data_IF_525463328797
#
_entry.id   IF_525463328797
#
_cell.length_a   1.000
_cell.length_b   1.000
_cell.length_c   1.000
_cell.angle_alpha   90.00
_cell.angle_beta   90.00
_cell.angle_gamma   90.00
#
_symmetry.space_group_name_H-M   'P 1'
#
loop_
_entity.id
_entity.type
_entity.pdbx_description
1 polymer ?
#
# COMPACT_ATOMS: atom_id res chain seq x y z
N UNK A 1 37.15 15.75 18.24
CA UNK A 1 36.83 14.30 18.61
C UNK A 1 35.13 13.87 18.25
N UNK A 2 34.97 13.77 18.14
CA UNK A 2 33.71 13.03 18.42
C UNK A 2 33.30 11.82 16.54
N UNK A 3 33.63 10.73 17.15
CA UNK A 3 32.86 9.30 16.50
C UNK A 3 32.74 9.29 15.05
N UNK A 4 33.47 8.86 14.03
CA UNK A 4 33.31 8.31 13.11
C UNK A 4 32.67 6.71 13.91
N UNK A 5 31.47 6.74 14.04
CA UNK A 5 30.86 5.09 13.97
C UNK A 5 31.47 4.62 12.80
N UNK A 6 32.47 3.72 12.43
CA UNK A 6 32.44 2.63 11.49
C UNK A 6 31.61 1.44 11.68
N UNK A 7 30.27 1.98 10.44
CA UNK A 7 29.85 1.22 10.02
C UNK A 7 29.95 -0.44 9.61
N UNK A 8 30.58 -0.80 9.69
CA UNK A 8 31.46 -1.94 9.93
C UNK A 8 30.15 -3.33 9.50
N UNK A 9 29.88 -2.87 8.20
CA UNK A 9 28.43 -3.73 7.36
C UNK A 9 29.01 -5.14 7.52
N UNK A 10 28.12 -6.37 8.58
CA UNK A 10 28.36 -7.70 8.53
C UNK A 10 28.92 -8.09 7.53
N UNK A 11 29.78 -9.50 7.81
CA UNK A 11 29.90 -10.12 6.18
C UNK A 11 28.63 -11.04 6.00
N UNK A 12 28.12 -10.87 4.73
CA UNK A 12 27.11 -11.63 4.29
C UNK A 12 27.39 -13.15 4.69
N UNK A 13 26.58 -13.64 5.41
CA UNK A 13 26.84 -15.45 5.25
C UNK A 13 25.48 -15.74 5.17
N UNK A 14 26.08 -17.12 3.75
CA UNK A 14 25.04 -18.20 3.79
C UNK A 14 24.64 -18.60 4.67
N UNK A 15 23.34 -18.74 4.39
CA UNK A 15 22.19 -19.83 5.57
C UNK A 15 23.20 -21.69 4.92
N UNK A 16 23.86 -22.16 5.31
CA UNK A 16 24.37 -23.20 5.26
C UNK A 16 22.72 -24.04 5.47
N UNK A 17 22.99 -25.42 4.76
CA UNK A 17 22.01 -26.39 4.43
C UNK A 17 21.01 -26.60 5.89
N UNK A 18 21.62 -26.19 7.14
CA UNK A 18 20.99 -26.69 8.20
C UNK A 18 20.63 -25.29 9.14
N UNK A 19 20.43 -24.07 8.46
CA UNK A 19 20.05 -22.88 9.03
C UNK A 19 18.75 -22.87 8.96
N UNK A 20 18.29 -22.76 10.17
CA UNK A 20 16.78 -22.53 10.86
C UNK A 20 16.68 -21.00 10.62
N UNK A 21 15.42 -20.45 9.56
CA UNK A 21 14.83 -19.57 9.48
C UNK A 21 13.36 -19.32 10.42
N UNK A 22 12.92 -17.94 10.57
CA UNK A 22 11.97 -17.77 11.73
C UNK A 22 11.48 -16.84 10.53
N UNK A 23 9.52 -17.20 10.27
CA UNK A 23 8.73 -15.87 9.86
C UNK A 23 8.17 -15.68 10.98
N UNK A 24 7.95 -14.54 10.32
CA UNK A 24 7.15 -13.35 11.91
C UNK A 24 6.03 -13.37 10.46
N UNK A 25 4.86 -13.31 11.66
CA UNK A 25 3.84 -13.06 10.62
C UNK A 25 3.07 -14.19 9.53
N UNK A 26 1.87 -14.81 10.39
CA UNK A 26 0.98 -15.86 8.72
C UNK A 26 -0.20 -15.25 7.82
N UNK A 27 0.23 -13.70 8.16
CA UNK A 27 -0.35 -13.29 6.37
C UNK A 27 -0.07 -14.07 4.63
N UNK A 28 -0.89 -13.55 4.06
CA UNK A 28 -0.55 -14.11 2.45
C UNK A 28 1.13 -14.22 2.21
N UNK A 29 1.88 -13.28 2.52
CA UNK A 29 2.86 -12.81 2.62
C UNK A 29 4.40 -13.89 3.27
N UNK A 30 3.54 -14.25 4.74
CA UNK A 30 4.15 -14.86 5.96
C UNK A 30 4.24 -16.39 5.31
N UNK A 31 2.79 -16.87 4.62
CA UNK A 31 2.40 -18.23 4.35
C UNK A 31 3.16 -18.58 2.83
N UNK A 32 3.56 -17.43 2.16
CA UNK A 32 4.24 -17.51 0.68
C UNK A 32 5.78 -17.71 1.12
N UNK A 33 6.38 -17.34 2.02
CA UNK A 33 7.90 -16.95 2.70
C UNK A 33 7.67 -18.83 3.16
N UNK A 34 6.75 -19.19 4.15
CA UNK A 34 6.96 -20.53 4.84
C UNK A 34 7.22 -21.66 3.44
N UNK A 35 6.40 -21.40 2.41
CA UNK A 35 6.19 -22.38 1.49
C UNK A 35 7.68 -22.22 0.65
N UNK A 36 7.59 -21.18 -0.28
CA UNK A 36 9.17 -21.24 -0.77
C UNK A 36 10.20 -21.48 -0.24
N UNK A 37 10.13 -21.48 0.98
CA UNK A 37 11.22 -21.31 1.66
C UNK A 37 11.59 -22.62 2.04
N UNK A 38 10.54 -23.40 2.69
CA UNK A 38 10.92 -24.94 2.35
C UNK A 38 11.12 -25.68 1.21
N UNK A 39 10.32 -25.06 0.18
CA UNK A 39 10.81 -25.92 -1.19
C UNK A 39 12.30 -25.40 -1.22
N UNK A 40 12.70 -24.88 -0.83
CA UNK A 40 14.48 -25.30 -1.28
C UNK A 40 15.08 -25.82 0.04
N UNK A 41 14.37 -26.43 0.78
CA UNK A 41 15.15 -27.04 1.59
C UNK A 41 15.48 -26.69 3.03
N UNK A 42 14.88 -25.24 3.09
CA UNK A 42 15.28 -24.33 4.72
C UNK A 42 14.18 -24.55 5.54
N UNK A 43 14.76 -25.08 6.97
CA UNK A 43 14.02 -25.64 7.84
C UNK A 43 13.26 -24.28 8.44
N UNK A 44 11.89 -23.98 8.42
CA UNK A 44 11.43 -22.99 8.43
C UNK A 44 10.34 -22.91 9.63
N UNK A 45 10.25 -22.19 10.76
CA UNK A 45 9.40 -21.87 11.96
C UNK A 45 8.89 -20.51 11.47
N UNK A 46 7.26 -20.84 11.47
CA UNK A 46 5.95 -19.91 10.94
C UNK A 46 5.68 -19.31 12.67
N UNK A 47 6.03 -18.09 13.03
CA UNK A 47 5.27 -17.46 14.44
C UNK A 47 4.08 -16.51 13.41
N UNK A 48 2.62 -16.69 14.22
CA UNK A 48 1.79 -16.26 14.00
C UNK A 48 1.10 -15.56 16.11
N UNK A 49 1.09 -14.26 16.08
CA UNK A 49 0.59 -13.59 17.33
C UNK A 49 -1.00 -14.81 17.54
N UNK A 50 -1.73 -14.20 16.50
CA UNK A 50 -2.92 -14.81 16.40
C UNK A 50 -3.52 -16.54 16.31
N UNK A 51 -4.51 -16.77 17.16
CA UNK A 51 -5.40 -18.12 16.80
C UNK A 51 -4.98 -19.00 15.95
N UNK A 52 -5.20 -17.92 14.45
CA UNK A 52 -5.48 -18.53 12.95
C UNK A 52 -4.72 -17.92 11.78
N UNK A 53 -4.33 -18.44 11.11
CA UNK A 53 -3.77 -17.62 9.86
C UNK A 53 -4.79 -16.33 8.91
N UNK A 54 -3.88 -16.25 8.06
CA UNK A 54 -4.66 -14.90 6.97
C UNK A 54 -4.50 -13.56 7.73
N UNK A 55 -3.90 -13.46 8.71
CA UNK A 55 -3.39 -11.62 8.90
C UNK A 55 -4.86 -11.18 8.90
N UNK A 56 -4.92 -9.92 8.55
CA UNK A 56 -6.32 -8.72 8.42
C UNK A 56 -7.56 -9.46 8.11
N UNK A 57 -7.30 -10.68 7.19
CA UNK A 57 -8.30 -11.13 6.47
C UNK A 57 -9.17 -12.35 7.96
N UNK A 58 -8.23 -12.51 8.24
CA UNK A 58 -9.27 -13.33 9.38
C UNK A 58 -9.82 -12.87 10.39
N UNK A 59 -11.13 -13.08 10.67
CA UNK A 59 -11.75 -12.66 11.11
C UNK A 59 -11.91 -12.84 13.18
N UNK A 60 -12.01 -11.41 13.47
CA UNK A 60 -11.68 -11.55 14.82
C UNK A 60 -12.99 -10.42 15.55
N UNK A 61 -13.29 -10.98 16.54
CA UNK A 61 -14.14 -10.22 17.50
C UNK A 61 -13.92 -9.36 18.48
N UNK A 62 -12.54 -9.19 18.90
CA UNK A 62 -11.77 -8.96 19.66
C UNK A 62 -11.46 -7.27 18.96
N UNK A 63 -11.71 -6.39 20.19
CA UNK A 63 -11.95 -4.69 19.50
C UNK A 63 -10.70 -4.14 19.06
N UNK A 64 -9.75 -4.77 19.58
CA UNK A 64 -7.94 -4.13 20.16
C UNK A 64 -7.92 -4.68 18.66
N UNK A 65 -8.27 -5.72 18.03
CA UNK A 65 -7.66 -6.24 16.38
C UNK A 65 -8.26 -6.04 15.31
N UNK A 66 -7.10 -5.53 14.66
CA UNK A 66 -7.66 -4.63 13.19
C UNK A 66 -7.83 -5.70 12.47
N UNK A 67 -9.10 -6.25 11.72
CA UNK A 67 -9.90 -7.51 11.36
C UNK A 67 -10.61 -6.95 10.05
N UNK A 68 -10.67 -7.65 8.75
CA UNK A 68 -12.10 -8.01 7.89
C UNK A 68 -12.89 -8.05 8.79
N UNK A 69 -14.16 -7.38 8.41
CA UNK A 69 -15.86 -8.12 8.91
C UNK A 69 -15.99 -9.18 8.94
N UNK A 70 -16.61 -9.47 9.37
CA UNK A 70 -17.46 -11.25 8.69
C UNK A 70 -18.38 -10.94 7.97
N UNK A 71 -19.01 -10.19 7.88
CA UNK A 71 -19.87 -10.02 6.78
C UNK A 71 -19.26 -9.12 5.45
N UNK A 72 -18.11 -8.66 5.65
CA UNK A 72 -17.60 -7.57 4.53
C UNK A 72 -17.63 -8.24 2.97
N UNK A 73 -18.52 -7.25 2.69
CA UNK A 73 -19.11 -7.62 1.09
C UNK A 73 -18.66 -6.43 0.71
N UNK A 74 -18.10 -6.02 -0.59
CA UNK A 74 -18.43 -4.52 -1.00
C UNK A 74 -19.80 -4.27 -1.28
N UNK A 75 -19.99 -3.78 -0.52
CA UNK A 75 -21.36 -2.82 -0.57
C UNK A 75 -21.70 -1.63 0.47
N UNK A 76 -22.11 -0.71 -0.63
CA UNK A 76 -22.09 0.69 0.20
C UNK A 76 -23.49 0.77 0.08
N UNK A 77 -24.36 1.12 1.33
CA UNK A 77 -25.89 1.02 1.54
C UNK A 77 -26.51 2.53 0.72
N UNK A 78 -27.76 2.40 0.28
CA UNK A 78 -28.51 2.78 -0.27
C UNK A 78 -29.17 4.30 0.54
N UNK A 79 -29.29 3.84 1.57
CA UNK A 79 -30.21 4.80 2.90
C UNK A 79 -29.38 5.55 3.43
N UNK A 80 -28.07 6.24 3.42
CA UNK A 80 -27.09 7.03 4.45
C UNK A 80 -27.02 8.16 3.09
N UNK A 81 -26.76 9.48 3.78
CA UNK A 81 -26.32 10.30 3.24
C UNK A 81 -24.79 10.34 3.23
N UNK A 82 -23.80 10.15 2.41
CA UNK A 82 -22.50 10.12 3.09
C UNK A 82 -21.52 11.04 2.95
N UNK A 83 -20.65 11.52 3.28
CA UNK A 83 -20.17 13.21 3.27
C UNK A 83 -18.61 12.30 2.91
N UNK A 84 -17.93 12.48 2.09
CA UNK A 84 -16.53 12.44 2.05
C UNK A 84 -15.89 13.40 2.12
N UNK A 85 -14.70 13.28 2.85
CA UNK A 85 -13.76 14.22 3.18
C UNK A 85 -12.58 13.61 2.48
N UNK A 86 -11.58 14.74 2.16
CA UNK A 86 -10.37 14.74 1.68
C UNK A 86 -9.90 15.50 1.70
N UNK A 87 -8.74 15.73 2.39
CA UNK A 87 -7.09 16.56 2.25
C UNK A 87 -6.04 17.14 0.72
N UNK A 88 -6.45 16.57 -0.16
CA UNK A 88 -6.14 16.31 -1.20
C UNK A 88 -7.18 15.58 -2.63
N UNK A 89 -7.47 16.41 -3.61
CA UNK A 89 -8.22 15.76 -4.56
C UNK A 89 -7.65 14.58 -4.76
N UNK A 90 -8.55 13.41 -5.49
CA UNK A 90 -8.69 12.26 -6.29
C UNK A 90 -8.87 11.94 -7.54
N UNK A 91 -8.40 10.79 -7.99
CA UNK A 91 -8.16 10.73 -9.40
C UNK A 91 -8.87 9.22 -9.24
N UNK A 92 -10.23 8.89 -9.82
CA UNK A 92 -11.37 7.64 -10.03
C UNK A 92 -10.86 7.15 -11.48
N UNK A 93 -10.85 5.29 -11.09
CA UNK A 93 -11.13 4.43 -12.41
C UNK A 93 -12.05 3.62 -11.93
N UNK A 94 -12.57 2.96 -13.32
CA UNK A 94 -13.32 1.60 -13.13
C UNK A 94 -12.24 0.50 -12.67
N UNK A 95 -12.61 -1.13 -12.72
CA UNK A 95 -11.94 -1.97 -12.64
C UNK A 95 -11.90 -2.60 -14.05
N UNK A 96 -13.15 -2.26 -14.88
CA UNK A 96 -12.65 -2.82 -16.13
C UNK A 96 -13.39 -1.71 -17.00
N UNK A 97 -12.70 -1.64 -18.35
CA UNK A 97 -12.98 -0.72 -19.36
C UNK A 97 -13.90 -1.64 -20.33
N UNK A 98 -13.91 -0.66 -21.68
CA UNK A 98 -14.34 -1.08 -23.25
C UNK A 98 -13.44 -2.34 -23.26
N UNK A 99 -12.70 -2.44 -22.85
CA UNK A 99 -11.28 -3.52 -23.72
C UNK A 99 -11.36 -4.79 -22.35
N UNK A 100 -11.30 -4.80 -21.22
CA UNK A 100 -11.56 -5.74 -20.42
C UNK A 100 -10.82 -4.79 -19.02
N UNK A 101 -10.54 -6.22 -18.15
CA UNK A 101 -9.85 -5.74 -16.92
C UNK A 101 -8.82 -4.41 -16.60
N UNK A 102 -8.82 -3.49 -16.58
CA UNK A 102 -7.60 -2.24 -16.21
C UNK A 102 -6.03 -2.89 -16.05
N UNK A 103 -6.00 -3.43 -14.94
CA UNK A 103 -4.84 -4.41 -14.72
C UNK A 103 -4.54 -5.72 -15.70
N UNK A 104 -5.41 -5.92 -16.12
CA UNK A 104 -4.98 -6.64 -17.63
C UNK A 104 -3.89 -6.57 -18.70
N UNK A 105 -4.04 -5.02 -18.95
CA UNK A 105 -3.15 -4.12 -19.96
C UNK A 105 -1.54 -3.81 -19.30
N UNK A 106 -1.41 -4.00 -18.62
CA UNK A 106 0.22 -4.01 -17.83
C UNK A 106 0.95 -5.45 -17.95
N UNK A 107 0.96 -5.47 -19.47
CA UNK A 107 1.86 -6.54 -20.01
C UNK A 107 3.82 -5.69 -19.13
N UNK A 108 4.37 -7.33 -19.62
CA UNK A 108 5.73 -6.86 -19.07
C UNK A 108 6.35 -6.02 -20.20
N UNK A 109 6.03 -6.57 -21.52
CA UNK A 109 6.49 -4.87 -22.55
C UNK A 109 5.95 -3.66 -22.18
N UNK A 110 5.38 -3.27 -21.83
CA UNK A 110 4.63 -1.98 -21.66
C UNK A 110 5.55 -1.67 -20.57
N UNK A 111 5.18 -2.27 -19.12
CA UNK A 111 5.99 -2.18 -18.13
C UNK A 111 7.15 -1.55 -18.42
N UNK A 112 8.22 -2.45 -19.41
CA UNK A 112 9.60 -2.54 -19.33
C UNK A 112 9.88 -1.04 -20.65
N UNK A 113 8.83 -0.55 -21.43
CA UNK A 113 8.94 0.40 -22.38
C UNK A 113 8.69 1.45 -21.08
N UNK A 114 7.34 1.49 -20.14
CA UNK A 114 7.68 2.82 -19.21
C UNK A 114 8.59 2.80 -18.25
N UNK A 115 9.50 1.93 -17.53
CA UNK A 115 10.59 2.11 -16.61
C UNK A 115 11.92 3.00 -17.81
N UNK A 116 11.91 2.44 -18.68
CA UNK A 116 12.91 2.87 -20.12
C UNK A 116 12.53 4.45 -20.17
N UNK A 117 11.40 4.70 -20.53
CA UNK A 117 10.94 6.27 -20.38
C UNK A 117 10.76 6.95 -18.83
N UNK A 118 10.72 6.10 -18.11
CA UNK A 118 11.03 6.98 -16.62
C UNK A 118 12.33 7.51 -16.45
N UNK A 119 12.96 6.33 -16.64
CA UNK A 119 14.91 6.83 -17.33
C UNK A 119 15.10 8.34 -17.66
N UNK A 120 14.59 8.05 -18.67
CA UNK A 120 15.03 8.73 -19.74
C UNK A 120 14.43 9.93 -19.95
N UNK A 121 13.24 10.10 -19.91
CA UNK A 121 11.82 10.84 -20.08
C UNK A 121 10.85 11.31 -19.08
N UNK A 122 10.79 11.33 -18.07
CA UNK A 122 9.83 11.26 -16.67
C UNK A 122 8.63 11.73 -17.10
N UNK A 123 9.03 13.22 -17.70
CA UNK A 123 7.95 14.16 -18.30
C UNK A 123 6.96 13.65 -19.18
N UNK A 124 7.55 12.83 -19.98
CA UNK A 124 6.80 12.60 -21.28
C UNK A 124 6.14 11.16 -20.48
N UNK A 125 6.66 10.38 -19.88
CA UNK A 125 6.32 9.08 -19.26
C UNK A 125 4.67 9.45 -18.35
N UNK A 126 4.84 11.05 -17.27
CA UNK A 126 3.42 11.22 -16.94
C UNK A 126 2.72 11.73 -17.46
N UNK A 127 2.76 12.31 -19.05
CA UNK A 127 1.78 13.29 -19.35
C UNK A 127 0.89 12.01 -20.23
N UNK A 128 1.64 10.83 -20.79
CA UNK A 128 1.09 9.16 -21.28
C UNK A 128 0.67 8.93 -20.21
N UNK A 129 0.81 8.62 -19.14
CA UNK A 129 -0.22 8.10 -17.78
C UNK A 129 -1.30 9.33 -17.82
N UNK A 130 -1.35 10.71 -17.85
CA UNK A 130 -2.70 11.29 -17.45
C UNK A 130 -3.46 11.37 -18.76
N UNK A 131 -3.03 10.86 -20.07
CA UNK A 131 -3.57 10.46 -21.14
C UNK A 131 -4.79 9.01 -21.07
N UNK A 132 -3.74 8.03 -21.01
CA UNK A 132 -4.06 6.81 -19.83
C UNK A 132 -5.42 6.87 -19.08
N UNK A 133 -5.09 7.53 -18.35
CA UNK A 133 -5.82 7.61 -17.08
C UNK A 133 -6.80 7.92 -17.42
N UNK A 134 -7.00 9.32 -18.00
CA UNK A 134 -8.11 10.17 -18.69
C UNK A 134 -9.32 8.69 -19.48
N UNK A 135 -8.17 8.24 -20.57
CA UNK A 135 -9.12 7.29 -21.89
C UNK A 135 -9.93 6.47 -20.86
N UNK A 136 -9.18 5.59 -19.85
CA UNK A 136 -9.98 4.41 -19.25
C UNK A 136 -11.04 5.01 -17.95
N UNK A 137 -10.78 6.44 -17.50
CA UNK A 137 -11.48 7.10 -16.39
C UNK A 137 -13.24 7.50 -17.08
N UNK A 138 -13.49 7.84 -18.81
CA UNK A 138 -14.14 8.22 -19.50
C UNK A 138 -15.43 7.32 -19.38
N UNK A 139 -15.31 6.11 -18.85
CA UNK A 139 -16.21 5.30 -18.69
C UNK A 139 -16.99 5.54 -17.89
N UNK A 140 -16.94 5.69 -16.80
CA UNK A 140 -17.81 6.42 -15.77
C UNK A 140 -18.16 7.80 -16.04
N UNK A 141 -18.23 8.09 -17.13
CA UNK A 141 -18.69 9.68 -17.76
C UNK A 141 -17.52 10.65 -16.60
N UNK A 142 -18.17 11.96 -17.40
CA UNK A 142 -17.80 13.38 -17.04
C UNK A 142 -17.93 13.55 -15.35
N UNK A 143 -16.31 14.22 -14.83
CA UNK A 143 -16.61 14.53 -13.20
C UNK A 143 -17.40 15.80 -13.32
N UNK A 144 -18.03 15.90 -12.81
CA UNK A 144 -18.95 17.39 -12.10
C UNK A 144 -17.94 18.23 -11.41
N UNK A 145 -17.50 18.98 -11.99
CA UNK A 145 -16.91 20.12 -11.19
C UNK A 145 -17.08 20.40 -9.59
N UNK A 146 -18.42 20.67 -9.55
CA UNK A 146 -19.33 20.41 -8.24
C UNK A 146 -18.98 19.79 -7.23
N UNK A 147 -18.03 18.54 -7.70
CA UNK A 147 -17.65 17.27 -6.51
C UNK A 147 -15.90 18.03 -6.16
N UNK A 148 -15.12 19.17 -6.45
CA UNK A 148 -14.47 19.64 -5.85
C UNK A 148 -13.06 18.57 -5.92
N UNK A 149 -13.08 17.52 -6.52
CA UNK A 149 -11.86 16.37 -6.78
C UNK A 149 -10.68 17.18 -7.07
N UNK A 150 -10.93 18.19 -8.35
CA UNK A 150 -9.48 18.94 -8.33
C UNK A 150 -9.36 20.04 -7.61
N UNK A 151 -7.99 20.68 -7.82
CA UNK A 151 -6.98 19.70 -8.38
C UNK A 151 -6.35 18.80 -7.65
N UNK A 152 -6.04 17.67 -8.54
CA UNK A 152 -5.50 16.25 -8.15
C UNK A 152 -4.44 16.19 -8.66
N UNK A 153 -3.58 15.94 -7.43
CA UNK A 153 -2.16 16.08 -7.73
C UNK A 153 -2.01 15.25 -9.09
N UNK A 154 -0.21 15.22 -9.54
CA UNK A 154 -0.49 14.41 -10.80
C UNK A 154 0.21 13.17 -10.93
N UNK A 155 -0.19 12.35 -11.02
CA UNK A 155 0.30 10.78 -11.42
C UNK A 155 2.30 11.02 -11.35
N UNK A 156 2.60 11.74 -11.72
CA UNK A 156 4.38 11.87 -11.76
C UNK A 156 4.63 12.00 -9.73
N UNK A 157 5.75 10.89 -9.51
CA UNK A 157 5.92 10.01 -10.27
C UNK A 157 5.46 8.73 -9.26
N UNK A 158 4.28 8.67 -8.30
CA UNK A 158 3.97 8.05 -7.74
C UNK A 158 2.26 8.31 -7.48
N UNK A 159 1.47 7.01 -8.44
CA UNK A 159 -0.12 7.04 -8.32
C UNK A 159 -0.75 6.65 -6.87
N UNK A 160 -0.54 7.44 -5.88
CA UNK A 160 -0.85 7.34 -4.37
C UNK A 160 -2.25 8.00 -4.18
N UNK A 161 -2.95 8.57 -5.41
CA UNK A 161 -4.13 8.99 -5.56
C UNK A 161 -5.23 8.78 -6.34
N UNK A 162 -4.96 7.68 -6.91
CA UNK A 162 -6.32 6.38 -7.43
C UNK A 162 -7.20 5.97 -6.71
N UNK A 163 -8.30 6.34 -6.64
CA UNK A 163 -9.11 5.23 -6.28
C UNK A 163 -9.90 4.69 -7.14
N UNK A 164 -9.74 3.24 -7.31
CA UNK A 164 -10.57 2.17 -8.08
C UNK A 164 -11.87 1.82 -7.04
N UNK A 165 -12.85 2.33 -8.24
CA UNK A 165 -14.21 2.42 -8.04
C UNK A 165 -15.17 1.97 -9.01
N UNK A 166 -15.92 1.26 -9.27
CA UNK A 166 -17.41 1.05 -10.40
C UNK A 166 -17.78 2.09 -10.27
N UNK A 167 -18.95 2.48 -8.70
CA UNK A 167 -20.07 3.03 -8.87
C UNK A 167 -19.95 4.36 -8.02
N UNK A 168 -18.67 5.03 -8.12
CA UNK A 168 -18.81 6.01 -7.20
C UNK A 168 -19.03 7.36 -8.36
N UNK A 169 -19.04 7.61 -9.43
CA UNK A 169 -19.49 8.45 -10.37
C UNK A 169 -21.06 8.61 -10.10
N UNK A 170 -21.92 7.76 -10.38
CA UNK A 170 -23.06 7.43 -10.06
C UNK A 170 -23.58 7.72 -9.01
N UNK A 171 -23.37 7.39 -7.79
CA UNK A 171 -23.85 7.60 -6.38
C UNK A 171 -23.47 9.19 -6.15
N UNK A 172 -22.70 10.41 -6.64
CA UNK A 172 -22.40 11.74 -6.76
C UNK A 172 -23.98 12.27 -7.27
N UNK A 173 -23.81 11.41 -8.56
CA UNK A 173 -24.90 12.26 -9.40
C UNK A 173 -26.15 11.63 -8.56
N UNK A 174 -26.35 10.39 -8.16
CA UNK A 174 -28.09 10.42 -6.96
C UNK A 174 -28.12 11.12 -5.83
N UNK A 175 -26.79 11.83 -5.49
CA UNK A 175 -26.73 12.92 -4.15
C UNK A 175 -27.07 11.94 -2.92
N UNK A 176 -26.49 10.77 -3.25
CA UNK A 176 -26.36 9.49 -1.63
C UNK A 176 -25.07 9.69 -1.22
N UNK A 177 -24.15 10.42 -2.23
CA UNK A 177 -22.73 10.78 -1.34
C UNK A 177 -22.48 12.36 -1.91
N UNK A 178 -21.67 13.22 -1.06
CA UNK A 178 -21.52 14.93 -1.14
C UNK A 178 -19.55 15.16 -0.36
N UNK A 179 -19.44 15.66 -1.78
CA UNK A 179 -18.03 15.56 -1.68
C UNK A 179 -17.87 16.68 -0.48
N UNK A 180 -16.68 16.84 0.48
CA UNK A 180 -16.31 17.72 1.19
C UNK A 180 -14.83 18.13 1.12
N UNK A 181 -14.33 19.36 1.85
CA UNK A 181 -13.41 19.32 1.72
C UNK A 181 -12.67 18.87 3.51
N UNK A 182 -11.20 18.67 4.30
CA UNK A 182 -10.80 18.13 5.22
C UNK A 182 -11.82 17.95 6.08
N UNK A 183 -11.93 17.59 7.28
CA UNK A 183 -12.38 17.82 8.22
C UNK A 183 -11.51 18.45 9.55
N UNK A 184 -11.36 19.47 10.17
CA UNK A 184 -10.74 20.33 10.47
C UNK A 184 -10.68 19.39 12.20
N UNK A 185 -11.73 19.74 12.90
CA UNK A 185 -11.95 19.07 13.80
C UNK A 185 -13.41 18.82 14.46
N UNK A 186 -13.46 18.32 15.68
CA UNK A 186 -15.56 18.47 16.09
C UNK A 186 -15.61 19.57 16.77
N UNK A 187 -16.84 19.87 16.58
CA UNK A 187 -17.44 21.28 17.61
C UNK A 187 -18.61 20.90 17.97
N UNK A 188 -19.37 19.99 17.80
CA UNK A 188 -20.42 19.77 18.59
C UNK A 188 -20.52 18.24 18.44
N UNK A 189 -21.70 18.09 19.91
CA UNK A 189 -21.90 16.54 19.65
C UNK A 189 -22.81 15.96 18.23
N UNK A 190 -22.67 16.55 17.52
CA UNK A 190 -23.36 15.87 16.17
C UNK A 190 -22.89 17.24 15.00
N UNK A 191 -21.61 17.42 15.27
CA UNK A 191 -21.09 18.84 14.63
C UNK A 191 -19.67 18.46 14.21
N UNK A 192 -19.38 19.48 12.73
CA UNK A 192 -17.57 19.02 12.32
C UNK A 192 -17.65 20.63 11.60
N UNK A 193 -16.28 20.88 11.83
CA UNK A 193 -15.92 21.93 11.45
C UNK A 193 -15.16 21.33 10.17
N UNK A 194 -15.19 21.89 9.03
CA UNK A 194 -13.87 21.84 7.62
C UNK A 194 -13.08 22.59 7.88
N UNK A 195 -12.13 22.25 6.89
CA UNK A 195 -11.07 22.91 6.46
C UNK A 195 -11.26 24.30 5.81
N UNK A 196 -12.71 24.73 5.24
CA UNK A 196 -12.74 26.11 4.22
C UNK A 196 -14.07 26.26 5.85
N UNK A 197 -13.82 26.24 6.85
CA UNK A 197 -14.66 27.03 7.71
C UNK A 197 -16.31 26.38 7.76
N UNK A 198 -16.92 25.99 6.94
CA UNK A 198 -17.65 25.24 6.54
C UNK A 198 -18.40 23.94 8.06
N UNK A 199 -19.50 24.39 8.71
CA UNK A 199 -19.84 23.82 9.80
C UNK A 199 -20.80 22.61 9.01
N UNK A 200 -20.89 21.31 9.11
CA UNK A 200 -21.58 20.39 8.70
C UNK A 200 -22.33 20.20 10.24
N UNK A 201 -23.75 19.93 10.23
CA UNK A 201 -24.37 19.81 11.35
C UNK A 201 -24.97 18.29 11.04
N UNK A 202 -25.59 17.79 12.45
CA UNK A 202 -26.73 16.87 12.48
C UNK A 202 -25.85 15.23 11.80
N UNK A 203 -24.84 15.36 12.23
CA UNK A 203 -23.97 14.05 11.62
C UNK A 203 -23.90 13.03 13.09
N UNK A 204 -24.27 12.07 12.48
CA UNK A 204 -24.75 10.77 13.61
C UNK A 204 -23.69 9.67 14.06
N UNK A 205 -22.69 9.56 12.70
CA UNK A 205 -21.22 8.58 13.11
C UNK A 205 -20.79 9.03 12.13
N UNK A 206 -19.24 8.90 12.06
CA UNK A 206 -17.90 8.95 11.78
C UNK A 206 -17.50 8.02 11.74
N UNK A 207 -16.93 8.15 10.48
CA UNK A 207 -15.90 6.94 10.49
C UNK A 207 -14.64 7.47 9.51
N UNK A 208 -13.35 6.82 10.25
CA UNK A 208 -12.52 7.46 10.28
C UNK A 208 -11.46 6.61 9.37
N UNK A 209 -11.74 6.47 7.92
CA UNK A 209 -11.09 5.55 6.90
C UNK A 209 -9.44 6.52 6.29
N UNK A 210 -8.63 6.88 7.28
CA UNK A 210 -7.72 7.68 7.11
C UNK A 210 -5.98 6.92 6.72
N UNK A 211 -6.72 5.28 6.49
CA UNK A 211 -5.46 4.11 6.07
C UNK A 211 -4.33 3.63 7.53
N UNK A 212 -3.44 2.64 7.19
CA UNK A 212 -2.73 2.40 8.58
C UNK A 212 -1.30 2.99 8.26
N UNK A 213 -0.73 2.82 9.65
CA UNK A 213 1.00 3.04 9.29
C UNK A 213 1.47 1.47 10.04
N UNK A 214 2.96 1.22 9.26
CA UNK A 214 3.59 -0.25 9.27
C UNK A 214 4.19 0.20 10.63
N UNK A 215 3.77 -0.65 11.80
CA UNK A 215 4.64 -0.78 12.80
C UNK A 215 5.72 -1.71 13.17
N UNK A 216 6.62 -1.06 13.29
CA UNK A 216 7.98 -2.19 13.50
C UNK A 216 8.85 -2.66 14.22
N UNK A 217 7.97 -2.38 15.80
CA UNK A 217 8.27 -2.26 16.85
C UNK A 217 9.00 -3.52 17.08
N UNK A 218 8.08 -4.74 16.90
CA UNK A 218 8.40 -5.94 17.31
C UNK A 218 10.11 -6.44 16.65
N UNK A 219 10.92 -5.58 15.61
CA UNK A 219 12.12 -6.15 15.15
C UNK A 219 12.49 -4.46 15.45
N UNK A 220 13.37 -4.08 16.43
CA UNK A 220 14.06 -2.74 16.58
C UNK A 220 15.53 -2.80 15.43
N UNK A 221 15.60 -4.31 14.82
CA UNK A 221 17.03 -4.01 13.54
C UNK A 221 15.93 -3.61 11.95
N UNK A 222 14.69 -3.40 12.26
CA UNK A 222 14.27 -2.89 11.28
C UNK A 222 13.98 -1.84 11.79
N UNK A 223 14.08 -0.82 12.58
CA UNK A 223 13.97 0.23 13.38
C UNK A 223 14.80 1.43 12.87
N UNK A 224 16.08 0.88 12.68
CA UNK A 224 16.71 2.10 11.99
C UNK A 224 16.12 2.85 10.77
N UNK A 225 15.83 3.92 11.39
CA UNK A 225 14.97 4.87 10.48
C UNK A 225 16.29 5.61 9.74
N UNK A 226 15.51 5.95 8.18
CA UNK A 226 15.92 7.07 7.35
C UNK A 226 14.98 8.19 7.78
N UNK A 227 15.50 9.61 7.99
CA UNK A 227 14.68 10.24 7.73
C UNK A 227 15.52 11.25 6.19
N UNK A 228 14.68 10.72 5.09
CA UNK A 228 14.62 10.88 3.84
C UNK A 228 14.33 12.24 3.67
N UNK A 229 13.01 13.09 4.32
CA UNK A 229 12.81 13.63 4.71
C UNK A 229 12.20 14.43 5.91
N UNK A 230 12.57 15.76 6.09
CA UNK A 230 11.97 16.25 8.00
C UNK A 230 10.93 16.25 8.22
N UNK A 231 10.10 16.27 7.07
CA UNK A 231 8.00 16.79 7.16
C UNK A 231 7.44 15.38 7.25
N UNK A 232 8.10 14.64 6.69
CA UNK A 232 8.07 13.06 6.63
C UNK A 232 8.14 12.14 7.51
N UNK A 233 6.99 10.92 7.91
CA UNK A 233 7.15 10.13 8.77
C UNK A 233 8.75 9.46 9.05
N UNK A 234 9.39 8.81 9.55
CA UNK A 234 10.09 8.05 9.57
C UNK A 234 9.79 6.69 9.12
N UNK A 235 10.80 6.44 7.88
CA UNK A 235 10.93 5.31 7.05
C UNK A 235 11.85 3.86 7.83
N UNK A 236 11.61 2.78 7.26
CA UNK A 236 12.50 1.72 7.46
C UNK A 236 14.02 1.58 6.50
N UNK A 237 15.17 2.13 7.02
CA UNK A 237 16.10 1.47 6.29
C UNK A 237 16.42 -0.11 5.91
N UNK A 238 15.76 0.02 4.40
CA UNK A 238 15.86 -1.16 3.63
C UNK A 238 16.55 -1.16 2.70
N UNK A 239 17.22 -1.76 2.21
CA UNK A 239 17.98 -1.98 0.79
C UNK A 239 16.73 -2.43 -0.30
N UNK A 240 16.59 -1.80 -1.19
CA UNK A 240 15.82 -2.36 -2.09
C UNK A 240 14.06 -2.35 -1.50
N UNK A 241 14.07 -1.46 -0.50
CA UNK A 241 12.45 -1.74 0.37
C UNK A 241 12.57 -3.47 0.55
N UNK A 242 13.12 -3.97 0.75
CA UNK A 242 13.27 -5.58 1.23
C UNK A 242 13.91 -6.01 2.06
N UNK A 243 15.82 -5.93 2.52
CA UNK A 243 16.39 -6.48 2.88
C UNK A 243 17.03 -5.19 4.38
N UNK A 244 17.18 -5.72 5.29
CA UNK A 244 17.97 -4.86 6.24
C UNK A 244 18.95 -4.24 5.60
N UNK A 245 19.58 -3.11 6.20
CA UNK A 245 20.73 -2.69 5.70
C UNK A 245 21.97 -3.40 6.33
N UNK A 246 21.66 -3.54 7.79
CA UNK A 246 22.50 -3.64 8.66
C UNK A 246 22.68 -5.51 8.81
N UNK A 247 21.55 -5.85 8.43
CA UNK A 247 22.01 -7.73 8.49
C UNK A 247 20.95 -8.43 7.52
N UNK A 248 21.66 -7.98 6.13
CA UNK A 248 21.25 -8.15 4.62
C UNK A 248 21.09 -9.69 4.52
N UNK A 249 21.94 -10.84 4.84
CA UNK A 249 22.47 -11.76 4.96
C UNK A 249 21.21 -12.72 5.95
N UNK A 250 20.39 -12.13 6.31
CA UNK A 250 19.93 -12.89 7.85
C UNK A 250 18.37 -12.38 7.94
N UNK A 251 17.86 -10.78 7.22
CA UNK A 251 16.42 -10.36 7.66
C UNK A 251 16.33 -9.43 6.42
N UNK A 252 14.96 -10.12 5.97
CA UNK A 252 14.30 -9.64 5.14
C UNK A 252 12.58 -8.68 5.76
N UNK A 253 12.03 -7.44 5.24
CA UNK A 253 11.00 -7.28 5.01
C UNK A 253 10.17 -7.34 4.00
N UNK A 254 9.49 -8.88 3.98
CA UNK A 254 8.45 -8.77 3.05
C UNK A 254 7.00 -8.74 3.09
N UNK A 255 6.70 -7.90 1.67
CA UNK A 255 5.64 -7.38 1.86
C UNK A 255 5.41 -5.75 2.11
N UNK A 256 6.73 -4.97 2.49
CA UNK A 256 6.75 -3.65 2.92
C UNK A 256 7.11 -2.98 1.59
N UNK A 257 5.67 -2.67 0.35
CA UNK A 257 5.92 -2.32 -0.47
C UNK A 257 4.91 -1.89 -1.15
N UNK A 258 4.76 -0.61 -1.79
CA UNK A 258 3.35 -0.05 -2.68
C UNK A 258 3.68 -0.47 -4.24
N UNK A 259 2.81 -1.96 -4.82
CA UNK A 259 3.18 -2.23 -6.21
C UNK A 259 2.17 -1.85 -6.69
N UNK A 260 2.05 -1.22 -8.35
CA UNK A 260 0.87 -0.86 -8.98
C UNK A 260 0.24 -2.26 -9.66
N UNK A 261 0.59 -3.33 -9.38
CA UNK A 261 0.53 -4.82 -9.62
C UNK A 261 -0.20 -5.59 -8.55
N UNK A 262 -0.50 -6.84 -8.70
CA UNK A 262 -1.00 -7.28 -7.45
C UNK A 262 -0.12 -7.95 -6.56
N UNK A 263 -0.31 -7.64 -5.46
CA UNK A 263 0.35 -7.43 -4.45
C UNK A 263 1.41 -9.08 -4.11
N UNK A 264 0.25 -9.78 -4.44
CA UNK A 264 0.35 -11.20 -3.97
C UNK A 264 1.64 -11.90 -4.77
N UNK A 265 2.16 -11.41 -6.34
CA UNK A 265 2.88 -11.57 -7.46
C UNK A 265 4.28 -10.85 -6.57
N UNK A 266 3.87 -9.67 -6.44
CA UNK A 266 5.40 -9.26 -6.00
C UNK A 266 5.92 -9.39 -4.16
N UNK A 267 4.82 -9.97 -3.74
CA UNK A 267 5.54 -10.87 -2.26
C UNK A 267 6.15 -12.07 -2.39
N UNK A 268 5.52 -12.84 -3.45
CA UNK A 268 6.10 -14.10 -3.85
C UNK A 268 7.79 -14.09 -4.84
N UNK A 269 7.74 -12.98 -5.54
CA UNK A 269 9.39 -12.65 -5.88
C UNK A 269 9.98 -11.84 -4.76
N UNK A 270 9.96 -11.30 -4.06
CA UNK A 270 10.72 -10.95 -2.73
C UNK A 270 11.01 -12.08 -2.12
N UNK A 271 10.24 -12.92 -1.71
CA UNK A 271 10.26 -14.16 -1.10
C UNK A 271 11.47 -15.08 -1.93
N UNK A 272 11.30 -15.51 -3.50
CA UNK A 272 12.12 -16.25 -4.28
C UNK A 272 13.32 -15.63 -4.08
N UNK A 273 13.43 -14.04 -4.06
CA UNK A 273 14.71 -13.14 -4.36
C UNK A 273 15.89 -13.78 -2.86
N UNK A 274 14.99 -13.84 -2.00
CA UNK A 274 15.88 -14.04 -0.36
C UNK A 274 15.99 -15.15 -0.63
N UNK A 275 15.42 -16.26 -0.71
CA UNK A 275 15.49 -17.76 -0.62
C UNK A 275 17.09 -17.60 -2.08
N UNK A 276 16.60 -17.48 -2.76
CA UNK A 276 18.14 -17.29 -3.81
C UNK A 276 19.21 -17.26 -3.19
N UNK A 277 19.48 -15.82 -2.41
CA UNK A 277 20.24 -15.18 -1.48
C UNK A 277 21.09 -16.17 -0.39
N UNK A 278 19.80 -16.79 0.38
CA UNK A 278 19.81 -17.60 1.52
C UNK A 278 20.35 -18.83 1.19
N UNK A 279 20.72 -19.10 0.15
CA UNK A 279 20.85 -20.62 -0.26
C UNK A 279 22.27 -20.48 -1.14
N UNK A 280 22.72 -18.98 -1.19
CA UNK A 280 23.74 -18.64 -1.73
C UNK A 280 23.95 -18.96 -3.58
N UNK A 281 23.26 -19.23 -4.08
CA UNK A 281 22.85 -19.27 -6.02
C UNK A 281 22.57 -17.95 -6.41
N UNK A 282 22.78 -16.42 -5.34
CA UNK A 282 22.72 -15.65 -6.20
C UNK A 282 23.37 -14.55 -5.05
N UNK A 283 24.06 -13.52 -5.63
CA UNK A 283 24.46 -12.51 -4.87
C UNK A 283 23.51 -11.15 -4.61
N UNK A 284 23.24 -10.90 -3.15
CA UNK A 284 22.55 -9.46 -3.93
C UNK A 284 23.66 -8.46 -4.42
N UNK A 285 23.16 -7.31 -5.11
CA UNK A 285 24.05 -6.08 -5.55
C UNK A 285 23.80 -4.79 -4.93
#
# INVERSE_FOLDING_TARGET
MSANADFQVQPKRSISARGTVAVVGAAPGGLSALKKLRDVGIDVTLYERRSDVGGLWTFSDNPTITTALEGAKSQISKFIVLYLSYRRGAKFIPRVNEEGPIDSVLMWRTARLGLWLEYHFLNLLGWVFELVFKKNAKVMGDQDPDWEFEPSPSLKPSPTVIVVNDDMFSRFREGCIRSEQGVRRIVGPRALELSNGKVIEDVDVIIAASGYRPDFSLVSDLSHIVHADPELPPLPDLSRNFFSVNCPGSLACVSYCTANENAATYRELQVMTAAQIWTGNSQEI
#
